data_IF_538690750794
#
_entry.id   IF_538690750794
#
_cell.length_a   1.000
_cell.length_b   1.000
_cell.length_c   1.000
_cell.angle_alpha   90.00
_cell.angle_beta   90.00
_cell.angle_gamma   90.00
#
_symmetry.space_group_name_H-M   'P 1'
#
loop_
_entity.id
_entity.type
_entity.pdbx_description
1 polymer ?
#
# COMPACT_ATOMS: atom_id res chain seq x y z
N UNK A 1 58.55 36.40 -19.80
CA UNK A 1 59.08 35.81 -19.30
C UNK A 1 58.78 34.01 -19.28
N UNK A 2 59.50 32.94 -19.91
CA UNK A 2 60.49 32.87 -21.29
C UNK A 2 60.68 31.66 -21.21
N UNK A 3 59.77 31.14 -22.63
CA UNK A 3 60.41 29.80 -23.10
C UNK A 3 61.36 28.65 -22.59
N UNK A 4 61.34 27.97 -22.97
CA UNK A 4 62.19 26.24 -22.32
C UNK A 4 63.40 25.96 -23.33
N UNK A 5 64.34 25.38 -23.11
CA UNK A 5 64.97 24.51 -24.32
C UNK A 5 64.90 22.93 -23.51
N UNK A 6 64.62 21.70 -24.24
CA UNK A 6 64.72 21.66 -25.11
C UNK A 6 66.26 20.80 -26.00
N UNK A 7 66.55 19.85 -26.58
CA UNK A 7 67.53 18.43 -26.88
C UNK A 7 67.75 18.17 -25.91
N UNK A 8 68.32 16.63 -26.25
CA UNK A 8 68.97 16.04 -27.17
C UNK A 8 69.94 15.18 -27.14
N UNK A 9 70.31 14.19 -27.24
CA UNK A 9 71.85 13.84 -27.45
C UNK A 9 72.27 11.64 -27.86
N UNK A 10 72.62 11.90 -28.86
CA UNK A 10 73.36 9.96 -29.16
C UNK A 10 74.16 9.62 -28.26
N UNK A 11 74.43 8.40 -28.54
CA UNK A 11 75.34 7.87 -29.16
C UNK A 11 75.91 6.82 -28.12
N UNK A 12 76.36 5.62 -28.17
CA UNK A 12 77.49 4.58 -27.63
C UNK A 12 77.62 3.23 -28.06
N UNK A 13 77.69 3.02 -29.24
CA UNK A 13 78.39 1.07 -29.06
C UNK A 13 79.95 1.45 -28.80
N UNK A 14 80.03 0.94 -27.88
CA UNK A 14 81.82 1.11 -27.63
C UNK A 14 82.37 -0.26 -27.46
N UNK A 15 82.87 -0.86 -28.75
CA UNK A 15 83.66 -2.14 -28.64
C UNK A 15 85.02 -2.25 -27.76
N UNK A 16 85.37 -3.46 -27.01
CA UNK A 16 86.38 -3.88 -27.09
C UNK A 16 86.26 -5.27 -26.01
N UNK A 17 86.98 -6.31 -26.63
CA UNK A 17 87.88 -6.26 -27.52
C UNK A 17 88.52 -7.75 -26.92
N UNK A 18 89.29 -8.72 -28.08
CA UNK A 18 89.89 -10.35 -27.55
C UNK A 18 88.77 -10.93 -27.74
N UNK A 19 89.29 -11.92 -29.18
CA UNK A 19 90.01 -12.42 -29.82
C UNK A 19 89.66 -13.55 -30.93
N UNK A 20 89.90 -13.68 -31.90
CA UNK A 20 90.04 -14.71 -32.93
C UNK A 20 88.51 -15.15 -33.63
N UNK A 21 88.73 -14.76 -35.23
CA UNK A 21 89.29 -15.23 -35.94
C UNK A 21 88.23 -16.66 -36.15
N UNK A 22 87.91 -17.28 -37.54
CA UNK A 22 88.53 -16.93 -38.93
C UNK A 22 87.08 -17.62 -39.46
N UNK A 23 86.61 -16.41 -40.85
CA UNK A 23 86.37 -16.40 -42.11
C UNK A 23 85.26 -17.79 -42.64
N UNK A 24 84.52 -17.25 -43.50
CA UNK A 24 83.15 -17.64 -44.40
C UNK A 24 83.92 -19.15 -45.13
N UNK A 25 82.89 -19.56 -45.72
CA UNK A 25 82.13 -19.54 -47.03
C UNK A 25 82.07 -21.19 -47.25
N UNK A 26 81.54 -21.69 -47.99
CA UNK A 26 80.76 -23.36 -49.28
C UNK A 26 81.39 -24.85 -48.48
N UNK A 27 80.39 -25.04 -48.85
CA UNK A 27 79.68 -26.32 -49.29
C UNK A 27 78.92 -26.96 -49.45
N UNK A 28 78.07 -27.90 -50.50
CA UNK A 28 76.51 -28.80 -50.55
C UNK A 28 76.94 -29.66 -49.53
N UNK A 29 75.77 -30.67 -48.62
CA UNK A 29 75.72 -31.58 -49.21
C UNK A 29 74.03 -31.97 -48.33
N UNK A 30 73.21 -32.50 -48.79
CA UNK A 30 71.73 -32.88 -48.03
C UNK A 30 71.45 -34.17 -47.14
N UNK A 31 71.10 -33.98 -46.04
CA UNK A 31 69.92 -34.91 -45.74
C UNK A 31 68.97 -34.51 -44.83
N UNK A 32 68.05 -34.55 -45.68
CA UNK A 32 66.55 -34.19 -45.44
C UNK A 32 66.19 -35.42 -44.54
N UNK A 33 66.20 -34.85 -43.16
CA UNK A 33 65.82 -35.14 -42.14
C UNK A 33 64.21 -34.49 -41.83
N UNK A 34 63.50 -35.31 -42.52
CA UNK A 34 61.88 -35.03 -42.43
C UNK A 34 61.88 -35.24 -40.78
N UNK A 35 61.31 -34.01 -40.10
CA UNK A 35 60.50 -34.01 -38.63
C UNK A 35 59.47 -34.63 -39.14
N UNK A 36 58.72 -35.87 -38.81
CA UNK A 36 57.62 -36.38 -39.31
C UNK A 36 56.98 -35.68 -37.62
N UNK A 37 56.04 -34.30 -38.07
CA UNK A 37 55.57 -33.95 -36.92
C UNK A 37 54.56 -34.74 -37.46
N UNK A 38 54.13 -35.50 -36.43
CA UNK A 38 52.90 -36.27 -36.73
C UNK A 38 51.57 -34.79 -36.97
N UNK A 39 50.73 -35.55 -37.36
CA UNK A 39 49.79 -34.45 -38.35
C UNK A 39 49.18 -33.61 -37.18
N UNK A 40 48.40 -33.06 -37.01
CA UNK A 40 47.94 -31.84 -36.31
C UNK A 40 46.98 -32.95 -35.64
N UNK A 41 46.82 -33.02 -34.15
CA UNK A 41 45.74 -33.86 -33.30
C UNK A 41 44.91 -32.76 -33.31
N UNK A 42 43.86 -33.03 -33.97
CA UNK A 42 42.63 -32.07 -34.29
C UNK A 42 42.15 -31.10 -32.53
N UNK A 43 42.62 -30.09 -32.41
CA UNK A 43 42.16 -29.35 -31.40
C UNK A 43 40.64 -29.78 -30.97
N UNK A 44 40.41 -30.35 -30.78
CA UNK A 44 39.13 -30.52 -30.12
C UNK A 44 39.41 -30.73 -28.78
N UNK A 45 38.68 -29.79 -27.83
CA UNK A 45 38.88 -29.52 -26.95
C UNK A 45 40.74 -28.87 -25.62
N UNK A 46 40.60 -27.37 -25.84
CA UNK A 46 40.93 -27.00 -24.80
C UNK A 46 40.56 -25.86 -23.92
N UNK A 47 39.17 -26.19 -23.76
CA UNK A 47 38.46 -25.80 -22.80
C UNK A 47 38.07 -26.99 -21.60
N UNK A 48 38.63 -26.28 -20.26
CA UNK A 48 38.42 -26.95 -19.37
C UNK A 48 36.77 -27.48 -18.81
N UNK A 49 36.27 -26.47 -19.82
CA UNK A 49 33.95 -26.68 -19.01
C UNK A 49 33.96 -27.24 -20.59
N UNK A 50 32.90 -26.48 -21.02
CA UNK A 50 31.95 -26.43 -22.24
C UNK A 50 32.34 -25.68 -23.14
N UNK A 51 32.50 -25.63 -24.54
CA UNK A 51 32.40 -24.79 -25.34
C UNK A 51 30.27 -24.54 -25.82
N UNK A 52 30.13 -23.44 -25.57
CA UNK A 52 28.68 -22.74 -25.62
C UNK A 52 28.74 -21.34 -26.95
N UNK A 53 27.63 -21.58 -27.51
CA UNK A 53 26.94 -20.52 -28.54
C UNK A 53 27.61 -18.99 -27.51
N UNK A 54 28.35 -18.32 -27.84
CA UNK A 54 28.61 -16.83 -27.32
C UNK A 54 26.90 -16.45 -27.40
N UNK A 55 26.77 -15.58 -25.86
CA UNK A 55 25.45 -14.90 -26.01
C UNK A 55 25.10 -13.66 -26.99
N UNK A 56 23.98 -13.50 -27.16
CA UNK A 56 23.95 -12.06 -27.92
C UNK A 56 24.01 -10.96 -26.70
N UNK A 57 24.04 -9.88 -27.82
CA UNK A 57 24.71 -8.25 -26.86
C UNK A 57 23.09 -8.31 -25.87
N UNK A 58 23.55 -7.78 -24.74
CA UNK A 58 22.76 -7.44 -23.75
C UNK A 58 22.51 -8.56 -22.73
N UNK A 59 22.77 -10.09 -23.23
CA UNK A 59 22.39 -11.06 -22.44
C UNK A 59 23.68 -11.28 -21.27
N UNK A 60 23.52 -12.01 -20.17
CA UNK A 60 24.75 -12.51 -19.58
C UNK A 60 25.91 -13.58 -20.34
N UNK A 61 27.05 -13.27 -19.97
CA UNK A 61 27.35 -14.67 -19.97
C UNK A 61 26.96 -16.02 -19.59
N UNK A 62 27.34 -17.39 -20.00
CA UNK A 62 26.62 -18.34 -19.66
C UNK A 62 26.99 -18.65 -18.52
N UNK A 63 25.70 -19.43 -17.71
CA UNK A 63 26.08 -19.61 -16.00
C UNK A 63 25.26 -20.66 -16.30
N UNK A 64 25.79 -21.11 -15.00
CA UNK A 64 25.19 -23.13 -14.55
C UNK A 64 23.97 -22.93 -13.55
N UNK A 65 22.55 -22.72 -13.74
CA UNK A 65 21.29 -22.68 -13.79
C UNK A 65 20.97 -23.74 -12.90
N UNK A 66 20.59 -24.19 -11.39
CA UNK A 66 19.71 -25.12 -10.83
C UNK A 66 18.53 -24.87 -10.69
N UNK A 67 17.30 -25.20 -10.46
CA UNK A 67 16.08 -24.89 -10.55
C UNK A 67 15.38 -26.40 -9.82
N UNK A 68 14.54 -25.90 -8.69
CA UNK A 68 13.97 -26.51 -7.73
C UNK A 68 13.60 -26.35 -7.03
N UNK A 69 13.05 -27.29 -6.13
CA UNK A 69 12.08 -26.53 -4.29
C UNK A 69 13.06 -25.71 -3.56
N UNK A 70 12.63 -25.00 -2.78
CA UNK A 70 13.40 -24.46 -2.03
C UNK A 70 13.70 -25.23 -0.61
N UNK A 71 13.42 -26.40 -0.36
CA UNK A 71 14.21 -27.20 0.74
C UNK A 71 15.61 -27.73 0.07
N UNK A 72 15.64 -27.99 -1.32
CA UNK A 72 16.78 -28.83 -1.41
C UNK A 72 18.06 -27.79 -2.59
N UNK A 73 17.83 -26.55 -1.99
CA UNK A 73 18.74 -25.83 -3.11
C UNK A 73 19.98 -25.99 -2.64
N UNK A 74 21.05 -26.85 -3.87
CA UNK A 74 22.18 -27.37 -3.74
C UNK A 74 23.32 -26.03 -3.48
N UNK A 75 24.23 -25.90 -3.08
CA UNK A 75 25.47 -25.19 -3.03
C UNK A 75 26.53 -24.92 -4.83
N UNK A 76 26.90 -24.14 -4.54
CA UNK A 76 27.39 -23.69 -6.10
C UNK A 76 28.56 -24.94 -6.37
N UNK A 77 28.68 -25.16 -7.85
CA UNK A 77 29.69 -26.39 -8.07
C UNK A 77 31.21 -25.90 -7.96
N UNK A 78 32.45 -26.26 -7.55
CA UNK A 78 33.78 -25.85 -7.66
C UNK A 78 33.94 -25.52 -8.85
N UNK A 79 33.47 -25.56 -10.14
CA UNK A 79 34.34 -25.09 -11.58
C UNK A 79 32.93 -23.51 -11.47
N UNK A 80 32.21 -23.31 -10.90
CA UNK A 80 31.52 -22.36 -10.78
C UNK A 80 30.98 -21.65 -9.24
N UNK A 81 31.87 -21.32 -8.19
CA UNK A 81 31.81 -21.44 -6.92
C UNK A 81 30.98 -19.86 -6.59
N UNK A 82 30.33 -19.28 -7.57
CA UNK A 82 30.35 -18.19 -7.17
C UNK A 82 28.48 -17.90 -7.48
N UNK A 83 27.77 -17.82 -6.63
CA UNK A 83 26.09 -17.43 -6.36
C UNK A 83 25.91 -16.21 -7.39
N UNK A 84 25.43 -15.92 -8.62
CA UNK A 84 25.46 -15.35 -9.51
C UNK A 84 24.06 -14.52 -9.65
N UNK A 85 22.95 -15.13 -9.16
CA UNK A 85 21.69 -15.17 -9.00
C UNK A 85 20.86 -16.15 -8.63
N UNK A 86 20.18 -15.79 -7.55
CA UNK A 86 18.97 -16.12 -7.34
C UNK A 86 17.77 -15.34 -7.11
N UNK A 87 16.59 -16.66 -7.12
CA UNK A 87 15.18 -15.89 -7.77
C UNK A 87 14.14 -17.09 -7.45
N UNK A 88 12.95 -16.73 -7.52
CA UNK A 88 11.76 -17.37 -7.42
C UNK A 88 10.54 -17.73 -8.26
N UNK A 89 9.77 -18.63 -8.62
CA UNK A 89 8.82 -19.11 -9.69
C UNK A 89 7.83 -19.89 -8.75
N UNK A 90 6.74 -20.06 -9.74
CA UNK A 90 5.53 -20.78 -9.53
C UNK A 90 4.76 -19.80 -8.27
N UNK A 91 4.84 -18.63 -8.43
CA UNK A 91 4.16 -17.78 -7.93
C UNK A 91 2.45 -18.20 -7.20
N UNK A 92 2.02 -18.79 -6.14
CA UNK A 92 0.75 -18.74 -5.57
C UNK A 92 0.23 -17.90 -4.84
N UNK A 93 -0.37 -16.76 -5.69
CA UNK A 93 -1.13 -15.82 -4.45
C UNK A 93 -1.67 -16.30 -3.25
N UNK A 94 -1.04 -15.50 -1.90
CA UNK A 94 -1.82 -16.43 -0.92
C UNK A 94 -3.22 -15.80 -0.57
N UNK A 95 -3.83 -16.83 0.15
CA UNK A 95 -5.40 -15.97 1.20
C UNK A 95 -5.46 -14.91 0.79
N UNK A 96 -6.85 -14.30 0.66
CA UNK A 96 -7.13 -12.88 0.11
C UNK A 96 -6.40 -12.36 1.47
N UNK A 97 -6.82 -11.19 1.37
CA UNK A 97 -6.19 -10.14 2.91
C UNK A 97 -7.57 -9.73 3.28
N UNK A 98 -7.70 -10.09 4.74
CA UNK A 98 -8.93 -9.73 5.46
C UNK A 98 -9.00 -8.47 6.07
N UNK A 99 -9.86 -7.80 5.83
CA UNK A 99 -9.13 -6.65 7.02
C UNK A 99 -10.91 -6.88 8.08
N UNK A 100 -10.29 -5.88 9.56
CA UNK A 100 -11.30 -5.76 10.41
C UNK A 100 -12.20 -4.90 9.70
N UNK A 101 -13.79 -5.30 10.40
CA UNK A 101 -14.50 -4.53 9.99
C UNK A 101 -14.92 -3.26 10.50
N UNK A 102 -15.53 -1.72 10.24
CA UNK A 102 -14.96 -0.48 10.51
C UNK A 102 -16.65 -0.44 11.60
N UNK A 103 -16.44 0.20 12.46
CA UNK A 103 -17.34 1.10 13.80
C UNK A 103 -17.11 2.30 13.70
N UNK A 104 -18.19 2.93 14.18
CA UNK A 104 -18.25 4.32 15.03
C UNK A 104 -18.45 4.45 16.55
N UNK A 105 -17.83 5.29 17.12
CA UNK A 105 -18.57 5.61 18.46
C UNK A 105 -19.67 6.34 18.50
N UNK A 106 -20.42 6.27 19.55
CA UNK A 106 -21.60 7.17 19.61
C UNK A 106 -21.21 8.72 19.17
N UNK A 107 -22.07 9.60 18.60
CA UNK A 107 -21.66 11.17 18.71
C UNK A 107 -22.25 11.48 19.83
N UNK A 108 -20.91 12.65 19.72
CA UNK A 108 -21.48 13.31 21.07
C UNK A 108 -22.83 14.41 20.45
N UNK A 109 -24.09 15.08 21.13
CA UNK A 109 -24.91 15.52 21.12
C UNK A 109 -25.01 16.54 22.42
N UNK A 110 -26.02 17.70 21.75
CA UNK A 110 -26.14 18.63 22.98
C UNK A 110 -28.13 19.36 22.33
N UNK A 111 -28.58 19.24 23.44
CA UNK A 111 -30.38 19.75 23.29
C UNK A 111 -30.25 21.04 23.44
N UNK A 112 -30.24 22.04 22.47
CA UNK A 112 -30.54 23.61 22.54
C UNK A 112 -32.24 23.52 22.78
N UNK A 113 -32.00 24.27 24.30
CA UNK A 113 -33.26 24.55 24.84
C UNK A 113 -34.15 25.98 23.54
N UNK A 114 -35.25 26.02 23.42
CA UNK A 114 -36.14 26.78 22.74
C UNK A 114 -36.16 28.11 23.43
N UNK A 115 -35.42 29.35 22.44
CA UNK A 115 -35.65 30.76 23.27
C UNK A 115 -36.93 31.05 22.38
N UNK A 116 -37.73 31.19 21.54
CA UNK A 116 -38.68 31.57 21.03
C UNK A 116 -39.83 31.03 21.46
N UNK A 117 -40.59 32.07 22.15
CA UNK A 117 -41.91 31.96 22.66
C UNK A 117 -42.70 33.00 22.47
N UNK A 118 -43.72 32.64 22.15
CA UNK A 118 -44.77 33.80 21.52
C UNK A 118 -45.98 33.37 22.17
N UNK A 119 -46.97 34.63 23.16
CA UNK A 119 -48.13 34.45 23.55
C UNK A 119 -48.88 34.56 22.25
N UNK A 120 -50.46 34.84 21.93
CA UNK A 120 -51.69 35.04 20.95
C UNK A 120 -52.76 35.05 21.82
N UNK A 121 -53.65 36.43 21.73
CA UNK A 121 -54.60 36.52 22.00
C UNK A 121 -55.99 35.76 21.26
N UNK A 122 -55.20 34.44 20.71
CA UNK A 122 -56.61 33.08 20.37
C UNK A 122 -55.80 32.02 20.37
N UNK A 123 -56.70 30.77 20.44
CA UNK A 123 -56.46 29.93 20.05
C UNK A 123 -56.64 28.69 18.62
N UNK A 124 -56.17 28.23 17.79
CA UNK A 124 -54.96 27.72 17.89
C UNK A 124 -53.82 28.79 17.79
N UNK A 125 -52.99 29.00 18.17
CA UNK A 125 -51.63 29.84 18.23
C UNK A 125 -52.05 30.34 16.46
N UNK A 126 -51.79 31.26 16.15
CA UNK A 126 -52.43 32.16 14.75
C UNK A 126 -50.96 31.38 13.79
N UNK A 127 -51.13 31.89 12.35
CA UNK A 127 -50.05 31.86 11.40
C UNK A 127 -49.29 32.56 12.10
N UNK A 128 -48.36 32.39 10.70
CA UNK A 128 -46.88 33.47 11.01
C UNK A 128 -46.96 34.56 11.18
N UNK A 129 -47.74 35.24 10.68
CA UNK A 129 -47.98 36.66 10.27
C UNK A 129 -49.14 36.75 11.54
N UNK A 130 -49.34 36.25 12.23
CA UNK A 130 -50.62 36.66 13.32
C UNK A 130 -50.13 37.27 14.93
N UNK A 131 -50.47 38.47 14.87
CA UNK A 131 -49.81 39.23 16.02
C UNK A 131 -49.54 38.64 17.16
N UNK A 132 -48.43 38.68 17.78
CA UNK A 132 -47.83 38.07 19.02
C UNK A 132 -47.79 38.87 19.73
N UNK A 133 -47.72 38.45 21.27
CA UNK A 133 -46.87 39.27 22.21
C UNK A 133 -45.47 38.65 22.42
N UNK A 134 -44.48 38.77 22.30
CA UNK A 134 -43.13 38.12 22.71
C UNK A 134 -43.37 37.74 24.69
N UNK A 135 -42.64 36.69 24.23
CA UNK A 135 -42.21 35.85 25.69
C UNK A 135 -41.29 35.53 26.12
N UNK A 136 -40.26 35.60 24.54
CA UNK A 136 -39.17 34.89 24.35
C UNK A 136 -38.13 34.98 25.92
N UNK A 137 -37.55 33.97 25.38
CA UNK A 137 -35.95 33.81 26.70
C UNK A 137 -34.70 34.63 25.72
N UNK A 138 -34.31 34.97 27.10
CA UNK A 138 -32.85 35.98 26.62
C UNK A 138 -31.85 34.91 25.62
N UNK A 139 -31.21 35.87 24.86
CA UNK A 139 -30.13 35.28 24.04
C UNK A 139 -29.04 34.36 24.97
N UNK A 140 -29.22 33.15 24.79
CA UNK A 140 -28.23 32.73 24.96
C UNK A 140 -28.43 31.43 26.63
N UNK A 141 -29.85 31.53 26.75
CA UNK A 141 -30.50 30.75 27.66
C UNK A 141 -30.68 29.45 28.20
N UNK A 142 -30.51 29.12 29.00
CA UNK A 142 -29.71 27.13 29.29
C UNK A 142 -31.36 26.67 29.45
N UNK A 143 -32.04 27.47 29.98
CA UNK A 143 -33.82 26.77 30.58
C UNK A 143 -33.61 27.15 32.23
N UNK A 144 -32.65 27.69 32.71
CA UNK A 144 -33.03 28.07 33.91
C UNK A 144 -34.40 29.28 34.34
N UNK A 145 -34.72 29.03 35.43
CA UNK A 145 -35.63 30.13 35.34
C UNK A 145 -35.62 31.45 35.10
N UNK A 146 -36.57 32.50 34.70
CA UNK A 146 -35.88 33.82 34.35
C UNK A 146 -37.57 34.17 33.59
N UNK A 147 -37.73 35.16 34.19
CA UNK A 147 -38.67 36.58 34.46
C UNK A 147 -38.42 37.35 32.93
N UNK A 148 -37.82 37.49 32.24
CA UNK A 148 -37.47 38.39 30.96
C UNK A 148 -38.13 38.25 30.19
N UNK A 149 -38.93 39.43 29.72
CA UNK A 149 -40.12 39.44 28.37
C UNK A 149 -41.41 39.19 29.14
N UNK A 150 -41.61 39.15 30.08
CA UNK A 150 -43.09 38.38 31.51
C UNK A 150 -44.07 39.38 30.82
N UNK A 151 -45.41 38.63 30.40
CA UNK A 151 -46.87 39.12 30.10
C UNK A 151 -47.16 39.51 31.48
N UNK A 152 -47.86 40.66 31.49
CA UNK A 152 -48.76 40.96 32.84
C UNK A 152 -49.87 40.78 33.23
N UNK A 153 -50.75 40.27 34.27
CA UNK A 153 -52.40 39.87 33.82
C UNK A 153 -53.31 40.71 33.29
N UNK A 154 -54.22 40.39 32.82
CA UNK A 154 -54.99 41.43 32.10
C UNK A 154 -54.37 42.20 31.20
N UNK A 155 -53.48 42.08 30.55
CA UNK A 155 -52.64 43.17 29.83
C UNK A 155 -53.78 42.53 27.80
N UNK A 156 -54.27 43.94 27.39
CA UNK A 156 -54.59 43.98 26.42
C UNK A 156 -54.23 44.10 25.24
N UNK A 157 -54.72 42.82 24.00
CA UNK A 157 -53.94 43.23 23.05
C UNK A 157 -55.18 43.62 21.99
N UNK A 158 -55.41 44.06 20.99
CA UNK A 158 -56.31 44.31 20.18
C UNK A 158 -57.67 44.19 20.90
N UNK A 159 -58.36 44.85 21.72
CA UNK A 159 -59.13 44.67 22.83
C UNK A 159 -59.43 43.16 23.56
N UNK A 160 -58.25 42.43 22.95
CA UNK A 160 -58.99 40.71 23.73
C UNK A 160 -57.69 40.37 25.06
N UNK A 161 -57.69 39.81 25.85
CA UNK A 161 -56.54 39.64 26.42
C UNK A 161 -55.41 38.62 25.51
N UNK A 162 -54.46 39.24 25.96
CA UNK A 162 -53.02 39.30 25.29
C UNK A 162 -52.52 37.60 25.43
N UNK A 163 -52.98 36.98 26.04
CA UNK A 163 -52.60 35.38 26.09
C UNK A 163 -53.77 33.99 26.61
N UNK A 164 -53.99 33.82 25.06
CA UNK A 164 -54.63 32.99 25.23
C UNK A 164 -54.20 31.44 24.91
N UNK A 165 -53.08 31.48 24.22
CA UNK A 165 -52.67 29.98 23.71
C UNK A 165 -50.78 30.70 23.88
N UNK A 166 -49.96 29.64 23.87
CA UNK A 166 -48.39 29.89 23.91
C UNK A 166 -47.75 28.77 22.77
N UNK A 167 -47.58 29.44 22.16
CA UNK A 167 -46.38 28.82 21.39
C UNK A 167 -44.74 28.56 21.66
N UNK A 168 -44.50 27.56 21.41
CA UNK A 168 -43.10 26.94 21.92
C UNK A 168 -41.59 26.92 20.53
N UNK A 169 -41.26 27.32 20.27
CA UNK A 169 -40.40 26.55 19.11
C UNK A 169 -39.97 25.26 19.40
N UNK A 170 -39.87 24.56 18.76
CA UNK A 170 -39.29 22.86 18.84
C UNK A 170 -37.36 23.10 19.20
N UNK A 171 -37.22 22.73 20.17
CA UNK A 171 -35.82 22.45 20.80
C UNK A 171 -34.95 21.47 19.58
N UNK A 172 -33.31 22.13 19.48
CA UNK A 172 -32.53 21.88 18.51
C UNK A 172 -31.60 21.08 19.09
N UNK A 173 -31.23 19.47 18.19
CA UNK A 173 -29.92 18.83 18.67
C UNK A 173 -28.90 19.10 17.91
N UNK A 174 -27.54 19.31 18.25
CA UNK A 174 -26.36 19.32 17.57
C UNK A 174 -26.21 18.80 18.51
N UNK A 175 -25.54 17.73 17.12
CA UNK A 175 -24.37 16.78 17.00
C UNK A 175 -23.01 17.02 16.62
N UNK A 176 -21.85 16.42 16.99
CA UNK A 176 -20.90 16.46 16.38
C UNK A 176 -20.75 14.87 15.73
N UNK A 177 -19.74 14.78 14.89
CA UNK A 177 -19.37 13.73 13.76
C UNK A 177 -19.12 12.18 14.88
N UNK A 178 -19.29 11.50 14.09
CA UNK A 178 -18.50 10.00 14.89
C UNK A 178 -17.19 9.99 14.63
N UNK A 179 -16.27 9.71 15.71
CA UNK A 179 -15.16 8.97 15.73
C UNK A 179 -15.17 7.32 14.74
N UNK A 180 -14.57 7.63 13.67
CA UNK A 180 -14.34 6.30 13.01
C UNK A 180 -13.25 5.29 14.13
N UNK A 181 -13.47 3.90 14.29
CA UNK A 181 -12.64 3.09 14.67
C UNK A 181 -12.42 1.91 13.90
N UNK A 182 -11.80 0.54 14.35
CA UNK A 182 -11.69 -0.18 13.95
C UNK A 182 -12.59 -1.02 14.81
N UNK A 183 -13.20 -1.60 14.41
CA UNK A 183 -14.00 -3.07 15.31
C UNK A 183 -13.50 -3.96 16.10
N UNK A 184 -13.26 -4.17 17.11
CA UNK A 184 -12.57 -4.99 18.07
C UNK A 184 -12.54 -6.65 17.44
N UNK A 185 -11.46 -7.30 16.83
CA UNK A 185 -11.37 -8.27 16.09
C UNK A 185 -11.80 -9.48 17.37
N UNK A 186 -12.78 -10.16 16.57
CA UNK A 186 -13.11 -11.60 17.76
C UNK A 186 -11.55 -12.32 17.84
N UNK A 187 -11.52 -12.86 19.23
CA UNK A 187 -10.68 -13.42 19.81
C UNK A 187 -10.14 -14.62 18.77
N UNK A 188 -9.50 -14.79 17.73
CA UNK A 188 -8.52 -15.40 16.83
C UNK A 188 -8.60 -15.21 15.45
N UNK A 189 -8.24 -14.85 15.08
CA UNK A 189 -7.82 -15.05 13.52
C UNK A 189 -6.82 -15.98 13.83
N UNK A 190 -7.06 -17.24 13.11
CA UNK A 190 -6.06 -18.26 12.85
C UNK A 190 -5.17 -17.46 11.71
N UNK A 191 -3.83 -17.12 12.27
CA UNK A 191 -2.64 -16.72 11.23
C UNK A 191 -2.74 -17.32 9.78
N UNK A 192 -2.60 -16.46 8.76
CA UNK A 192 -2.77 -17.40 7.48
C UNK A 192 -1.59 -17.54 7.25
N UNK A 193 -0.76 -18.82 7.03
CA UNK A 193 0.66 -19.00 7.03
C UNK A 193 1.11 -18.29 5.72
N UNK A 194 1.77 -17.20 6.32
CA UNK A 194 2.91 -16.56 5.34
C UNK A 194 4.22 -17.32 4.35
N UNK A 195 3.73 -19.00 4.57
CA UNK A 195 5.19 -19.47 4.16
C UNK A 195 5.27 -19.83 2.94
N UNK A 196 4.65 -19.95 1.87
CA UNK A 196 4.40 -20.57 0.68
C UNK A 196 3.93 -19.86 -0.46
N UNK A 197 4.87 -18.87 -0.88
CA UNK A 197 4.15 -17.80 -1.80
C UNK A 197 4.95 -18.16 -3.51
N UNK A 198 5.87 -19.03 -3.23
CA UNK A 198 6.77 -19.55 -4.23
C UNK A 198 7.10 -20.94 -4.21
N UNK A 199 6.90 -21.86 -4.97
CA UNK A 199 6.89 -23.38 -5.07
C UNK A 199 8.16 -23.58 -5.43
N UNK A 200 9.31 -22.53 -6.23
CA UNK A 200 10.40 -22.76 -6.99
C UNK A 200 11.67 -22.01 -6.92
N UNK A 201 13.16 -22.56 -6.48
CA UNK A 201 13.63 -21.40 -6.45
C UNK A 201 14.65 -21.59 -7.40
N UNK A 202 15.72 -20.61 -8.16
CA UNK A 202 16.42 -20.89 -8.55
C UNK A 202 17.73 -20.18 -8.35
N UNK A 203 18.62 -20.85 -8.71
CA UNK A 203 19.92 -20.20 -8.31
C UNK A 203 21.18 -20.62 -9.41
N UNK A 204 22.07 -19.26 -9.95
CA UNK A 204 22.65 -19.59 -11.30
C UNK A 204 23.90 -19.35 -10.45
N UNK A 205 24.81 -20.03 -10.73
CA UNK A 205 26.41 -20.60 -10.70
C UNK A 205 27.54 -19.79 -11.66
N UNK A 206 28.29 -19.22 -11.31
CA UNK A 206 29.02 -18.06 -12.47
C UNK A 206 30.82 -18.70 -11.90
N UNK A 207 31.56 -18.92 -12.42
CA UNK A 207 32.95 -19.02 -12.42
C UNK A 207 33.92 -19.15 -14.00
N UNK A 208 34.95 -18.67 -13.73
CA UNK A 208 35.74 -18.75 -15.02
C UNK A 208 36.29 -20.44 -15.82
N UNK A 209 35.98 -20.67 -16.86
CA UNK A 209 36.93 -22.03 -17.74
C UNK A 209 37.93 -21.26 -18.82
N UNK A 210 38.88 -22.31 -19.15
CA UNK A 210 39.85 -21.42 -19.76
C UNK A 210 40.53 -22.80 -20.21
N UNK A 211 41.57 -23.29 -21.36
CA UNK A 211 41.32 -22.04 -22.47
C UNK A 211 40.37 -21.33 -23.08
N UNK A 212 40.34 -20.54 -23.98
CA UNK A 212 39.06 -20.36 -25.13
C UNK A 212 38.35 -21.53 -26.14
N UNK A 213 37.90 -21.68 -26.21
CA UNK A 213 37.28 -22.72 -27.47
C UNK A 213 38.06 -22.20 -28.72
N UNK A 214 38.02 -23.11 -29.59
CA UNK A 214 38.56 -22.88 -30.73
C UNK A 214 38.22 -22.11 -31.98
N UNK A 215 36.43 -22.30 -31.65
CA UNK A 215 35.42 -21.69 -32.67
C UNK A 215 35.57 -20.07 -32.12
N UNK A 216 35.65 -19.13 -32.81
CA UNK A 216 35.35 -17.34 -32.03
C UNK A 216 33.85 -17.49 -32.06
N UNK A 217 32.62 -18.21 -32.65
CA UNK A 217 31.47 -17.99 -31.97
C UNK A 217 31.49 -18.50 -30.84
N UNK A 218 31.79 -19.56 -30.33
CA UNK A 218 31.51 -19.98 -28.97
C UNK A 218 32.26 -19.65 -27.59
N UNK A 219 31.90 -19.67 -26.82
CA UNK A 219 32.47 -19.43 -25.39
C UNK A 219 33.05 -20.31 -24.59
N UNK A 220 34.24 -20.51 -23.87
CA UNK A 220 34.46 -21.58 -22.65
C UNK A 220 33.50 -21.29 -21.49
N UNK A 221 32.91 -22.07 -20.66
CA UNK A 221 32.17 -21.77 -20.10
C UNK A 221 32.02 -23.13 -19.00
N UNK A 222 31.73 -22.70 -17.26
CA UNK A 222 31.73 -23.81 -17.11
C UNK A 222 31.10 -25.34 -17.44
N UNK A 223 31.17 -26.47 -17.51
CA UNK A 223 30.46 -27.76 -17.83
C UNK A 223 29.55 -27.76 -16.25
N UNK A 224 28.18 -28.38 -16.37
CA UNK A 224 27.24 -29.13 -15.36
C UNK A 224 28.12 -30.35 -15.24
N UNK A 225 28.21 -30.41 -13.68
CA UNK A 225 28.88 -31.79 -13.02
C UNK A 225 28.15 -32.97 -13.30
N UNK A 226 29.22 -34.22 -14.14
CA UNK A 226 28.66 -35.58 -14.99
C UNK A 226 28.20 -36.40 -14.08
N UNK A 227 27.66 -36.66 -13.70
CA UNK A 227 26.59 -37.50 -12.44
C UNK A 227 25.16 -37.20 -12.30
N UNK A 228 24.70 -37.60 -11.09
CA UNK A 228 23.59 -37.84 -9.92
C UNK A 228 22.52 -36.34 -10.52
N UNK A 229 22.40 -35.69 -11.57
CA UNK A 229 21.47 -34.49 -11.31
C UNK A 229 21.92 -34.72 -13.54
N UNK A 230 21.19 -35.40 -14.00
CA UNK A 230 20.57 -34.92 -15.34
C UNK A 230 19.14 -34.40 -14.77
N UNK A 231 18.73 -33.27 -15.47
CA UNK A 231 17.37 -32.55 -15.11
C UNK A 231 16.30 -33.45 -14.60
N UNK A 232 15.54 -33.10 -13.75
CA UNK A 232 15.43 -31.75 -13.44
C UNK A 232 16.11 -31.56 -11.76
N UNK A 233 17.21 -32.92 -11.72
CA UNK A 233 18.07 -32.61 -11.26
C UNK A 233 19.03 -32.10 -11.72
N UNK A 234 19.77 -30.64 -11.33
CA UNK A 234 21.11 -30.48 -12.00
C UNK A 234 21.15 -29.15 -12.32
N UNK A 235 22.37 -28.67 -12.84
CA UNK A 235 22.61 -27.66 -13.75
C UNK A 235 22.24 -27.37 -14.97
N UNK A 236 21.40 -26.13 -15.62
CA UNK A 236 21.08 -26.02 -16.87
C UNK A 236 22.52 -24.55 -17.29
N UNK A 237 22.53 -25.11 -18.50
CA UNK A 237 23.89 -23.85 -19.32
C UNK A 237 22.65 -22.80 -19.52
N UNK A 238 22.85 -21.50 -19.39
CA UNK A 238 21.70 -20.53 -19.43
C UNK A 238 22.44 -19.42 -19.16
N UNK A 239 21.88 -18.49 -20.54
CA UNK A 239 22.12 -17.00 -20.43
C UNK A 239 21.10 -16.11 -19.74
N UNK A 240 21.08 -15.04 -19.22
CA UNK A 240 20.34 -14.56 -18.37
C UNK A 240 20.30 -12.72 -18.93
N UNK A 241 18.84 -12.12 -19.15
CA UNK A 241 18.44 -10.76 -18.85
C UNK A 241 17.98 -10.46 -18.02
N UNK A 242 17.59 -9.36 -17.73
CA UNK A 242 16.28 -8.38 -16.67
C UNK A 242 15.05 -8.17 -17.79
N UNK A 243 14.28 -8.32 -16.96
CA UNK A 243 12.49 -8.73 -17.98
C UNK A 243 12.56 -9.45 -18.28
N UNK A 244 11.06 -9.49 -18.43
CA UNK A 244 10.66 -10.45 -19.51
C UNK A 244 11.29 -10.54 -21.08
N UNK A 245 11.46 -11.71 -21.76
CA UNK A 245 12.33 -11.99 -22.87
C UNK A 245 12.09 -12.59 -24.09
N UNK A 246 12.30 -12.46 -24.88
CA UNK A 246 11.73 -14.07 -25.57
C UNK A 246 13.53 -14.59 -26.18
N UNK A 247 12.92 -15.61 -25.90
CA UNK A 247 14.80 -16.69 -25.60
C UNK A 247 15.54 -16.63 -27.29
N UNK A 248 16.63 -16.21 -27.42
CA UNK A 248 17.23 -16.84 -28.48
C UNK A 248 17.35 -18.17 -29.05
N UNK A 249 17.52 -18.35 -30.37
CA UNK A 249 16.78 -19.42 -31.22
C UNK A 249 18.82 -20.91 -30.54
N UNK A 250 19.42 -19.70 -30.15
CA UNK A 250 20.70 -20.58 -29.78
C UNK A 250 20.58 -21.55 -27.94
N UNK A 251 19.33 -20.54 -27.39
CA UNK A 251 18.93 -20.66 -25.86
C UNK A 251 17.38 -21.14 -26.06
N UNK A 252 17.13 -21.74 -26.58
CA UNK A 252 15.45 -21.99 -26.64
C UNK A 252 14.69 -22.38 -25.36
N UNK A 253 15.19 -22.89 -24.16
CA UNK A 253 14.27 -23.09 -23.36
C UNK A 253 14.45 -21.60 -22.36
N UNK A 254 12.93 -21.55 -22.44
CA UNK A 254 12.98 -20.32 -21.78
C UNK A 254 12.20 -20.52 -20.09
N UNK A 255 13.04 -19.37 -19.45
CA UNK A 255 12.40 -19.85 -17.41
C UNK A 255 12.52 -18.29 -17.16
N UNK A 256 11.11 -17.82 -16.05
CA UNK A 256 11.36 -16.61 -15.53
C UNK A 256 11.18 -16.74 -14.10
N UNK A 257 12.16 -15.93 -13.77
CA UNK A 257 12.34 -16.20 -11.96
C UNK A 257 12.37 -14.59 -11.61
N UNK A 258 11.89 -14.28 -10.12
CA UNK A 258 11.36 -13.15 -9.18
C UNK A 258 12.27 -13.11 -8.72
N UNK A 259 12.60 -11.99 -8.24
CA UNK A 259 13.40 -10.79 -7.04
C UNK A 259 12.74 -11.36 -5.65
N UNK A 260 11.34 -11.30 -5.79
CA UNK A 260 10.20 -11.37 -4.63
C UNK A 260 8.93 -10.57 -5.08
N UNK A 261 8.93 -10.83 -3.94
CA UNK A 261 6.85 -10.07 -3.95
C UNK A 261 6.94 -8.58 -3.42
N UNK A 262 6.31 -7.94 -4.53
CA UNK A 262 5.75 -6.33 -3.45
C UNK A 262 4.41 -7.12 -3.73
N UNK A 263 4.14 -6.50 -1.91
CA UNK A 263 2.89 -6.81 -1.04
C UNK A 263 2.25 -5.25 -0.87
N UNK A 264 1.38 -4.86 -1.26
CA UNK A 264 0.99 -3.66 -0.95
C UNK A 264 -0.77 -3.97 -0.32
N UNK A 265 -1.06 -4.82 0.03
CA UNK A 265 -2.39 -5.33 0.43
C UNK A 265 -2.45 -5.00 1.91
N UNK A 266 -3.75 -4.12 2.09
CA UNK A 266 -3.70 -3.48 2.86
C UNK A 266 -5.65 -3.10 3.31
N UNK A 267 -5.82 -2.25 4.00
CA UNK A 267 -7.17 -2.04 4.64
C UNK A 267 -7.57 -0.68 4.22
N UNK A 268 -8.79 -0.18 3.31
CA UNK A 268 -9.65 1.33 3.19
C UNK A 268 -9.62 1.47 4.63
N UNK A 269 -9.27 3.03 4.87
CA UNK A 269 -9.08 3.96 6.14
C UNK A 269 -10.98 3.51 6.54
N UNK A 270 -11.35 3.15 7.96
CA UNK A 270 -12.13 3.43 8.24
C UNK A 270 -12.73 5.26 8.49
N UNK A 271 -14.15 4.82 8.16
CA UNK A 271 -14.98 6.40 8.26
C UNK A 271 -15.84 6.26 8.37
N UNK A 272 -17.31 7.06 9.13
CA UNK A 272 -18.22 7.26 9.52
C UNK A 272 -18.85 8.45 9.07
N UNK A 273 -20.04 8.14 8.41
CA UNK A 273 -21.35 9.44 7.96
C UNK A 273 -21.70 10.05 9.00
N UNK A 274 -22.83 11.34 8.96
CA UNK A 274 -23.26 12.29 9.69
C UNK A 274 -24.19 11.65 10.40
N UNK A 275 -24.44 12.05 11.54
CA UNK A 275 -25.22 11.18 12.80
C UNK A 275 -26.52 11.34 12.31
N UNK A 276 -27.57 10.49 11.99
CA UNK A 276 -29.04 10.73 11.69
C UNK A 276 -29.42 10.10 12.67
N UNK A 277 -31.07 10.69 12.62
CA UNK A 277 -31.63 9.97 13.78
C UNK A 277 -31.64 10.64 14.75
N UNK A 278 -31.35 11.57 15.09
CA UNK A 278 -30.79 12.42 16.67
C UNK A 278 -32.17 13.09 16.77
N UNK A 279 -32.54 12.84 17.95
CA UNK A 279 -33.56 13.90 19.26
C UNK A 279 -33.56 14.14 20.37
N UNK A 280 -34.05 15.36 20.68
CA UNK A 280 -34.26 15.62 21.87
C UNK A 280 -35.79 15.99 22.39
N UNK A 281 -36.10 15.76 23.92
CA UNK A 281 -36.98 15.97 23.98
C UNK A 281 -36.74 17.12 25.34
N UNK A 282 -37.65 18.38 25.51
CA UNK A 282 -37.67 19.05 26.57
C UNK A 282 -39.12 19.30 27.48
N UNK A 283 -39.27 19.78 28.62
CA UNK A 283 -40.15 20.26 29.61
C UNK A 283 -40.05 21.76 29.35
N UNK A 284 -41.12 22.26 29.20
CA UNK A 284 -41.02 23.68 28.82
C UNK A 284 -42.25 23.78 29.81
N UNK A 285 -41.90 25.40 30.72
CA UNK A 285 -42.74 25.77 31.70
C UNK A 285 -43.03 26.82 31.55
N UNK A 286 -43.79 27.24 31.78
CA UNK A 286 -44.87 28.70 32.29
C UNK A 286 -45.22 29.23 33.57
N UNK A 287 -45.53 29.96 34.21
CA UNK A 287 -45.51 29.95 35.59
C UNK A 287 -46.05 31.97 35.30
N UNK A 288 -47.08 32.26 36.34
CA UNK A 288 -47.84 32.84 36.46
C UNK A 288 -46.80 34.27 37.35
N UNK A 289 -46.10 34.00 38.43
CA UNK A 289 -44.93 34.51 39.37
C UNK A 289 -43.94 34.87 38.53
N UNK A 290 -42.91 35.34 39.06
CA UNK A 290 -41.60 35.74 38.78
C UNK A 290 -40.38 34.71 39.00
N UNK A 291 -41.21 33.61 39.89
CA UNK A 291 -39.74 32.89 40.65
C UNK A 291 -40.36 31.33 40.08
N UNK A 292 -40.63 30.80 38.62
CA UNK A 292 -41.25 29.86 38.39
C UNK A 292 -41.85 29.18 39.85
N UNK A 293 -42.85 29.39 40.37
CA UNK A 293 -43.07 28.66 41.20
C UNK A 293 -44.86 28.51 41.12
N UNK A 294 -45.60 29.11 40.45
CA UNK A 294 -47.02 29.01 40.16
C UNK A 294 -47.07 28.68 38.79
N UNK A 295 -47.12 27.39 38.22
CA UNK A 295 -47.26 26.88 37.64
C UNK A 295 -48.63 27.06 36.21
N UNK A 296 -48.38 27.23 34.88
CA UNK A 296 -49.83 27.64 34.61
C UNK A 296 -49.46 27.35 33.34
N UNK A 297 -48.72 26.50 32.66
CA UNK A 297 -48.91 25.54 31.48
C UNK A 297 -47.36 24.93 31.72
N UNK A 298 -47.17 23.90 31.00
CA UNK A 298 -46.01 22.57 30.77
C UNK A 298 -46.04 21.94 29.78
N UNK A 299 -45.07 22.00 28.70
CA UNK A 299 -45.20 20.92 27.51
C UNK A 299 -44.64 20.28 27.49
N UNK A 300 -44.14 19.36 27.38
CA UNK A 300 -43.12 18.12 26.64
C UNK A 300 -43.52 18.67 24.92
N UNK A 301 -41.72 19.20 24.64
CA UNK A 301 -41.44 19.55 22.92
C UNK A 301 -40.20 18.22 23.11
N UNK A 302 -41.04 17.89 21.69
CA UNK A 302 -39.59 17.09 20.66
C UNK A 302 -39.07 18.06 19.73
N UNK A 303 -37.90 17.78 19.40
CA UNK A 303 -36.77 18.74 18.19
C UNK A 303 -37.96 18.37 16.88
N UNK A 304 -38.65 17.65 16.36
CA UNK A 304 -39.51 17.21 15.18
C UNK A 304 -40.84 18.32 15.10
N UNK A 305 -41.18 19.06 15.98
CA UNK A 305 -42.11 19.84 15.83
C UNK A 305 -42.28 20.71 17.37
N UNK A 306 -42.67 22.01 16.50
CA UNK A 306 -43.09 23.09 17.57
C UNK A 306 -44.51 22.84 18.40
N UNK A 307 -44.47 23.56 19.53
CA UNK A 307 -45.72 23.32 19.96
C UNK A 307 -46.46 24.66 20.05
N UNK A 308 -48.23 24.32 20.86
CA UNK A 308 -48.80 25.07 20.83
C UNK A 308 -50.07 24.85 21.48
N UNK A 309 -49.60 25.32 22.90
CA UNK A 309 -50.70 24.80 23.86
C UNK A 309 -51.81 25.81 24.21
N UNK A 310 -53.36 25.28 24.82
CA UNK A 310 -53.84 26.77 25.36
C UNK A 310 -53.87 27.39 26.53
N UNK A 311 -53.46 28.32 26.85
CA UNK A 311 -53.41 28.85 28.49
C UNK A 311 -55.04 29.68 28.82
N UNK A 312 -55.08 29.52 29.62
CA UNK A 312 -56.45 30.30 30.37
C UNK A 312 -56.35 31.64 30.15
N UNK A 313 -57.53 32.43 29.17
CA UNK A 313 -57.40 33.97 29.07
C UNK A 313 -57.26 35.13 30.27
N UNK A 314 -56.03 35.55 29.60
CA UNK A 314 -56.05 36.68 30.37
C UNK A 314 -54.86 36.44 31.96
N UNK A 315 -54.46 35.00 31.86
CA UNK A 315 -53.61 34.55 32.79
C UNK A 315 -52.06 35.82 32.31
N UNK A 316 -51.27 35.93 33.47
CA UNK A 316 -49.35 36.22 32.97
C UNK A 316 -49.14 35.08 33.18
N UNK A 317 -48.01 35.51 32.17
CA UNK A 317 -46.71 34.54 31.81
C UNK A 317 -45.46 35.57 32.44
N UNK A 318 -45.30 35.40 33.72
CA UNK A 318 -44.58 36.11 34.67
C UNK A 318 -42.93 35.18 34.86
N UNK A 319 -42.55 34.02 34.49
CA UNK A 319 -41.63 33.21 34.28
C UNK A 319 -41.92 31.96 33.26
N UNK A 320 -40.44 31.47 32.93
CA UNK A 320 -40.36 30.16 32.40
C UNK A 320 -39.25 29.63 32.75
N UNK A 321 -39.64 28.07 32.54
CA UNK A 321 -38.64 27.52 32.27
C UNK A 321 -38.17 26.08 31.58
N UNK A 322 -36.85 25.67 30.79
CA UNK A 322 -37.00 24.23 30.23
C UNK A 322 -35.92 23.29 31.15
N UNK A 323 -36.48 22.15 30.66
CA UNK A 323 -35.69 21.20 31.40
C UNK A 323 -35.52 20.00 29.81
N UNK A 324 -34.19 19.77 29.64
CA UNK A 324 -33.78 18.37 28.96
C UNK A 324 -34.61 17.45 28.93
N UNK A 325 -35.71 16.80 28.95
CA UNK A 325 -35.93 15.91 29.40
C UNK A 325 -35.19 14.29 28.75
N UNK A 326 -35.14 14.00 27.52
CA UNK A 326 -34.28 13.39 27.13
C UNK A 326 -33.46 13.57 25.86
N UNK A 327 -32.19 13.29 25.35
CA UNK A 327 -31.85 13.33 23.99
C UNK A 327 -31.26 12.01 23.74
N UNK A 328 -31.65 11.43 22.83
CA UNK A 328 -30.89 10.72 21.50
C UNK A 328 -29.90 11.47 20.72
N UNK A 329 -28.16 11.00 20.55
CA UNK A 329 -27.69 11.39 19.88
C UNK A 329 -28.05 11.31 18.47
N UNK A 330 -28.76 9.99 18.21
CA UNK A 330 -28.59 9.40 16.98
C UNK A 330 -27.36 8.34 16.37
N UNK A 331 -27.51 7.97 15.06
CA UNK A 331 -26.09 6.91 14.98
C UNK A 331 -25.49 7.57 13.82
N UNK A 332 -24.21 6.79 13.49
CA UNK A 332 -23.63 6.86 12.11
C UNK A 332 -23.31 5.86 11.90
N UNK A 333 -23.33 5.32 10.34
CA UNK A 333 -22.79 4.71 9.77
C UNK A 333 -21.69 4.12 9.29
N UNK A 334 -20.98 3.31 9.89
CA UNK A 334 -19.60 2.95 9.22
C UNK A 334 -19.26 2.66 7.37
N UNK A 335 -18.17 2.93 7.35
CA UNK A 335 -17.84 2.48 6.02
C UNK A 335 -16.02 2.07 5.84
N UNK A 336 -15.75 1.80 4.76
CA UNK A 336 -13.95 1.19 5.04
C UNK A 336 -14.07 0.07 4.93
N UNK A 337 -12.37 -0.73 5.24
CA UNK A 337 -12.43 -1.84 6.18
C UNK A 337 -12.54 -2.67 4.96
N UNK A 338 -12.44 -2.69 3.44
CA UNK A 338 -12.73 -2.99 2.30
C UNK A 338 -11.12 -3.37 2.16
N UNK A 339 -10.35 -4.45 2.04
CA UNK A 339 -9.42 -4.90 1.74
C UNK A 339 -8.98 -4.19 0.49
N UNK A 340 -7.74 -3.58 -0.13
CA UNK A 340 -7.19 -2.38 -1.02
C UNK A 340 -5.85 -3.13 -1.24
N UNK A 341 -5.57 -2.71 -2.60
CA UNK A 341 -3.68 -3.12 -2.72
C UNK A 341 -4.03 -4.58 -3.54
N UNK A 342 -2.97 -4.75 -3.95
CA UNK A 342 -2.20 -5.77 -4.45
C UNK A 342 -0.95 -7.21 -4.33
N UNK A 343 -0.69 -8.16 -4.28
CA UNK A 343 0.51 -8.75 -4.26
C UNK A 343 0.93 -9.10 -5.72
N UNK A 344 2.21 -9.04 -6.29
CA UNK A 344 2.11 -9.61 -7.59
C UNK A 344 4.13 -9.85 -7.10
N UNK A 345 4.70 -10.63 -8.02
CA UNK A 345 5.77 -11.11 -7.79
C UNK A 345 7.02 -9.33 -8.77
N UNK A 346 8.17 -9.54 -8.07
CA UNK A 346 8.90 -7.95 -8.75
C UNK A 346 10.08 -8.27 -9.26
N UNK A 347 10.46 -7.78 -9.77
CA UNK A 347 12.20 -8.16 -10.94
C UNK A 347 12.37 -9.16 -11.68
N UNK A 348 11.68 -9.45 -12.73
CA UNK A 348 11.19 -10.78 -13.51
C UNK A 348 12.53 -10.57 -14.33
N UNK A 349 13.35 -11.65 -14.42
CA UNK A 349 14.42 -11.93 -15.12
C UNK A 349 14.07 -13.84 -15.93
N UNK A 350 14.67 -13.50 -16.91
CA UNK A 350 14.62 -14.46 -18.31
C UNK A 350 16.03 -14.96 -17.94
N UNK A 351 15.80 -16.33 -17.63
CA UNK A 351 16.95 -17.30 -18.08
C UNK A 351 16.72 -18.29 -19.56
N UNK A 352 17.59 -18.29 -20.26
CA UNK A 352 17.39 -18.90 -21.56
C UNK A 352 18.45 -20.03 -21.83
N UNK A 353 18.25 -21.51 -21.47
CA UNK A 353 19.03 -22.24 -21.42
C UNK A 353 19.48 -22.93 -22.86
N UNK A 354 20.24 -23.67 -23.02
CA UNK A 354 20.42 -24.88 -24.07
C UNK A 354 19.32 -25.86 -23.91
N UNK A 355 19.22 -26.58 -24.72
CA UNK A 355 18.38 -27.83 -24.56
C UNK A 355 19.68 -28.63 -24.12
N UNK A 356 19.15 -29.32 -22.92
CA UNK A 356 20.11 -30.44 -22.55
C UNK A 356 19.53 -31.65 -23.60
N UNK A 357 20.18 -32.22 -24.57
CA UNK A 357 20.41 -33.02 -25.06
C UNK A 357 20.47 -33.86 -24.51
N UNK A 358 19.37 -34.73 -23.94
CA UNK A 358 19.23 -35.77 -22.77
C UNK A 358 18.59 -37.27 -24.03
N UNK A 359 19.14 -38.10 -23.68
CA UNK A 359 18.70 -39.61 -24.20
C UNK A 359 18.36 -39.82 -25.38
N UNK A 360 19.09 -41.01 -26.12
CA UNK A 360 18.41 -41.72 -27.56
C UNK A 360 17.43 -42.62 -27.61
N UNK A 361 16.70 -42.27 -28.05
CA UNK A 361 15.29 -43.07 -28.25
C UNK A 361 15.64 -44.56 -28.37
#
# INVERSE_FOLDING_TARGET
MLDPPDAGGDGGCGSGGDGGDDCAAEDDTDVAVAPDFGGPIPAAEVCTGQCVPKEPLGWSEPALLWIGSPDGVPSCPAIAPIVGYEGYADFAAPAPHQCPACACDPPEATCEVPTEWRAYASFPCGGPDAPATSFAAPAGWDGTCTSANAVETGRTCDGAPCVQSLAIQAPRVVSMGCAPRVADAPEDPDEPATAETFAIVARACTGNASPPCADPGMTCTPAPPIGDAAPPEGFLTCIHHEGEQECPTTYPDRHVFYAGVEDSRGCAPCGCTEPTGATCSVLASAFSDGGCSQLVAGQLITSDASSCGTVASGTALGSKSVSVVSLDPGQCEAFGGEPVGSIAPTAAATFCCQRTSSVPA
#
